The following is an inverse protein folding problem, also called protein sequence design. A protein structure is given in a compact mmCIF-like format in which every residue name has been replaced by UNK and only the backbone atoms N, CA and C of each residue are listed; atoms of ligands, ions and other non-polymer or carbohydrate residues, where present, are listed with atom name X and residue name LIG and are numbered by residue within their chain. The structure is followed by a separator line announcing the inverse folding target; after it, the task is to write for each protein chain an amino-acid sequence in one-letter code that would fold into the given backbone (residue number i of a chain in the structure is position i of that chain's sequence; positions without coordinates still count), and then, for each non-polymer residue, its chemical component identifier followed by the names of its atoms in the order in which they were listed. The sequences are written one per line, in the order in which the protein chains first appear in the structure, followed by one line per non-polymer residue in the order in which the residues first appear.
data_IF_442984327274
#
_entry.id   IF_442984327274
#
_cell.length_a   1.000
_cell.length_b   1.000
_cell.length_c   1.000
_cell.angle_alpha   90.00
_cell.angle_beta   90.00
_cell.angle_gamma   90.00
#
_symmetry.space_group_name_H-M   'P 1'
#
loop_
_entity.id
_entity.type
_entity.pdbx_description
1 polymer ?
#
# COMPACT_ATOMS: atom_id res chain seq x y z
N UNK A 1 -25.57 6.16 27.71
CA UNK A 1 -24.94 7.49 27.11
C UNK A 1 -24.01 7.99 27.86
N UNK A 2 -23.46 7.93 29.37
CA UNK A 2 -22.42 8.40 29.78
C UNK A 2 -21.40 7.37 29.99
N UNK A 3 -21.19 6.39 29.51
CA UNK A 3 -19.83 5.77 29.39
C UNK A 3 -18.96 5.95 28.23
N UNK A 4 -20.21 5.99 26.92
CA UNK A 4 -19.62 6.94 25.55
C UNK A 4 -18.85 7.97 25.93
N UNK A 5 -19.42 9.24 26.38
CA UNK A 5 -19.09 10.11 26.70
C UNK A 5 -17.71 10.43 27.32
N UNK A 6 -17.86 9.51 28.61
CA UNK A 6 -16.15 9.23 29.07
C UNK A 6 -15.42 8.67 28.09
N UNK A 7 -15.53 8.12 27.18
CA UNK A 7 -14.89 7.54 26.39
C UNK A 7 -13.99 8.62 25.27
N UNK A 8 -15.18 9.56 24.76
CA UNK A 8 -14.96 10.13 23.78
C UNK A 8 -14.24 11.61 24.65
N UNK A 9 -14.28 11.66 26.01
CA UNK A 9 -13.59 12.66 26.62
C UNK A 9 -11.76 12.74 27.02
N UNK A 10 -12.04 11.05 27.37
CA UNK A 10 -10.22 10.34 27.46
C UNK A 10 -9.65 10.30 26.57
N UNK A 11 -10.50 10.25 25.26
CA UNK A 11 -10.00 10.24 23.44
C UNK A 11 -9.55 11.62 22.94
N UNK A 12 -10.17 12.78 23.89
CA UNK A 12 -9.48 14.41 23.18
C UNK A 12 -8.53 14.72 24.63
N UNK A 13 -8.21 14.12 25.38
CA UNK A 13 -7.26 14.07 26.08
C UNK A 13 -6.07 13.65 26.03
N UNK A 14 -6.14 13.02 25.39
CA UNK A 14 -4.82 11.81 25.19
C UNK A 14 -3.62 12.39 24.42
N UNK A 15 -2.29 13.06 25.46
CA UNK A 15 -1.10 14.09 25.07
C UNK A 15 -0.28 12.93 24.83
N UNK A 16 0.31 13.17 23.50
CA UNK A 16 1.35 12.30 22.52
C UNK A 16 2.17 13.30 22.78
N UNK A 17 3.65 12.22 22.51
CA UNK A 17 5.01 13.19 22.88
C UNK A 17 5.00 13.43 21.56
N UNK A 18 5.78 14.43 21.17
CA UNK A 18 5.87 15.36 19.85
C UNK A 18 6.82 15.26 19.33
N UNK A 19 8.11 14.37 19.18
CA UNK A 19 9.23 13.79 18.77
C UNK A 19 9.25 13.56 17.82
N UNK A 20 10.06 13.71 16.44
CA UNK A 20 10.03 13.53 14.98
C UNK A 20 9.38 12.31 14.81
N UNK A 21 10.46 11.40 15.70
CA UNK A 21 10.80 10.04 15.62
C UNK A 21 9.80 9.14 15.92
N UNK A 22 8.60 9.63 16.27
CA UNK A 22 7.43 9.02 16.82
C UNK A 22 6.03 8.92 15.49
N UNK A 23 6.30 9.97 14.78
CA UNK A 23 5.70 9.94 13.54
C UNK A 23 6.32 8.58 12.38
N UNK A 24 7.67 8.06 12.26
CA UNK A 24 7.95 7.19 11.53
C UNK A 24 6.94 6.02 11.22
N UNK A 25 6.23 5.88 12.52
CA UNK A 25 5.05 4.44 12.58
C UNK A 25 4.02 4.99 11.91
N UNK A 26 3.82 6.34 12.33
CA UNK A 26 2.62 7.05 11.01
C UNK A 26 2.96 6.94 10.17
N UNK A 27 4.35 7.32 9.40
CA UNK A 27 4.24 6.90 7.87
C UNK A 27 4.24 5.62 7.26
N UNK A 28 4.09 4.53 8.22
CA UNK A 28 3.68 3.27 7.77
C UNK A 28 2.28 2.72 7.77
N UNK A 29 1.68 3.81 8.56
CA UNK A 29 0.31 3.27 8.71
C UNK A 29 -0.40 3.99 7.62
N UNK A 30 -0.23 5.01 6.99
CA UNK A 30 -0.39 6.00 5.66
C UNK A 30 -0.26 5.40 4.79
N UNK A 31 1.03 4.62 4.69
CA UNK A 31 1.31 3.64 3.32
C UNK A 31 0.87 2.76 2.91
N UNK A 32 0.50 1.69 4.62
CA UNK A 32 -0.39 0.81 4.46
C UNK A 32 -1.71 1.02 3.88
N UNK A 33 -2.53 1.90 4.42
CA UNK A 33 -3.66 2.58 3.64
C UNK A 33 -3.79 2.78 2.12
N UNK A 34 -3.11 3.58 2.04
CA UNK A 34 -2.54 3.62 0.33
C UNK A 34 -2.57 2.40 -0.34
N UNK A 35 -1.69 1.38 0.24
CA UNK A 35 -1.69 0.06 -0.75
C UNK A 35 -2.88 -0.65 -0.46
N UNK A 36 -3.73 -0.33 0.38
CA UNK A 36 -5.47 -1.11 0.66
C UNK A 36 -5.88 -0.16 -0.08
N UNK A 37 -6.06 0.77 -0.32
CA UNK A 37 -6.78 1.24 -1.28
C UNK A 37 -6.35 1.19 -2.70
N UNK A 38 -5.16 1.55 -2.89
CA UNK A 38 -4.87 1.46 -4.52
C UNK A 38 -4.92 -0.44 -4.95
N UNK A 39 -4.35 -1.45 -3.72
CA UNK A 39 -4.38 -2.76 -4.22
C UNK A 39 -5.76 -3.36 -4.20
N UNK A 40 -6.72 -2.45 -3.52
CA UNK A 40 -7.99 -2.91 -3.98
C UNK A 40 -8.93 -2.65 -5.27
N UNK A 41 -8.54 -1.90 -5.93
CA UNK A 41 -9.07 -0.81 -7.31
C UNK A 41 -8.29 -2.25 -8.24
N UNK A 42 -6.53 -2.27 -8.04
CA UNK A 42 -5.76 -2.98 -8.55
C UNK A 42 -6.40 -4.58 -8.96
N UNK A 43 -7.00 -4.76 -7.84
CA UNK A 43 -7.14 -6.46 -7.65
C UNK A 43 -8.48 -6.68 -8.66
N UNK A 44 -9.52 -5.84 -9.23
CA UNK A 44 -10.74 -5.98 -9.65
C UNK A 44 -10.31 -5.67 -11.17
N UNK A 45 -8.74 -5.54 -11.84
CA UNK A 45 -8.30 -5.39 -13.18
C UNK A 45 -7.73 -6.50 -13.32
N UNK A 46 -7.17 -7.04 -12.41
CA UNK A 46 -5.93 -8.33 -12.15
C UNK A 46 -6.44 -9.98 -12.35
N UNK A 47 -5.82 -10.88 -13.77
CA UNK A 47 -6.49 -12.12 -13.61
C UNK A 47 -5.04 -12.71 -12.77
N UNK A 48 -5.18 -13.48 -12.08
CA UNK A 48 -4.63 -14.26 -11.57
C UNK A 48 -4.35 -15.47 -12.20
N UNK A 49 -4.18 -15.80 -13.43
CA UNK A 49 -3.93 -17.36 -13.87
C UNK A 49 -2.92 -17.24 -14.47
N UNK A 50 -2.36 -18.22 -14.64
CA UNK A 50 -1.18 -18.79 -15.36
C UNK A 50 -1.07 -19.33 -16.74
N UNK A 51 -2.76 -19.81 -17.06
CA UNK A 51 -2.72 -20.19 -18.65
C UNK A 51 -2.11 -19.22 -19.43
N UNK A 52 -2.41 -19.73 -21.02
CA UNK A 52 -0.98 -19.26 -22.33
C UNK A 52 -2.44 -18.24 -22.94
N UNK A 53 -2.26 -16.99 -23.00
CA UNK A 53 -2.73 -15.95 -24.10
C UNK A 53 -1.60 -15.28 -24.61
N UNK A 54 -2.12 -14.98 -26.18
CA UNK A 54 -1.27 -14.13 -27.04
C UNK A 54 -1.54 -12.97 -26.84
N UNK A 55 -1.12 -11.59 -26.83
CA UNK A 55 -1.43 -10.54 -25.97
C UNK A 55 -2.24 -9.55 -27.84
N UNK A 56 -3.48 -9.07 -27.23
CA UNK A 56 -3.99 -7.97 -28.36
C UNK A 56 -4.12 -6.83 -28.16
N UNK A 57 -3.80 -6.33 -27.52
CA UNK A 57 -3.70 -5.05 -26.24
C UNK A 57 -3.68 -3.61 -27.24
N UNK A 58 -3.47 -2.58 -26.44
CA UNK A 58 -3.18 -1.26 -26.59
C UNK A 58 -1.52 -0.75 -27.04
N UNK A 59 -0.40 -1.94 -26.75
CA UNK A 59 0.76 -2.32 -26.24
C UNK A 59 1.33 -2.69 -27.16
N UNK A 60 1.25 -2.13 -28.54
CA UNK A 60 1.99 -2.70 -30.13
C UNK A 60 3.31 -3.15 -29.94
N UNK A 61 4.59 -3.22 -28.97
CA UNK A 61 5.45 -3.78 -29.11
C UNK A 61 5.28 -5.07 -28.86
N UNK A 62 4.00 -5.50 -27.97
CA UNK A 62 3.73 -7.11 -27.40
C UNK A 62 2.98 -7.60 -27.85
N UNK A 63 2.19 -7.03 -29.19
CA UNK A 63 1.04 -7.28 -30.14
C UNK A 63 1.43 -9.07 -30.66
N UNK A 64 1.07 -9.88 -30.56
CA UNK A 64 0.91 -11.30 -31.31
C UNK A 64 2.13 -12.05 -30.35
N UNK A 65 2.66 -11.59 -29.07
CA UNK A 65 3.35 -12.42 -27.95
C UNK A 65 2.56 -13.17 -27.25
N UNK A 66 2.82 -14.08 -27.19
CA UNK A 66 2.80 -15.51 -26.28
C UNK A 66 3.28 -14.81 -24.62
N UNK A 67 2.20 -14.76 -23.90
CA UNK A 67 2.27 -14.82 -22.64
C UNK A 67 1.28 -15.32 -21.53
N UNK A 68 1.88 -15.52 -20.20
CA UNK A 68 0.30 -15.17 -19.28
C UNK A 68 -0.41 -14.73 -19.26
N UNK A 69 -1.87 -15.20 -18.76
CA UNK A 69 -3.42 -14.16 -18.73
C UNK A 69 -3.00 -12.97 -17.19
N UNK A 70 -1.99 -13.61 -16.41
CA UNK A 70 -1.35 -12.97 -15.45
C UNK A 70 -0.76 -11.36 -15.95
N UNK A 71 0.30 -11.54 -16.90
CA UNK A 71 1.35 -10.81 -17.36
C UNK A 71 0.06 -10.11 -18.21
N UNK A 72 -0.91 -10.44 -19.22
CA UNK A 72 -1.58 -9.76 -20.14
C UNK A 72 -2.38 -8.70 -19.38
N UNK A 73 -2.95 -9.13 -18.54
CA UNK A 73 -4.23 -8.38 -17.86
C UNK A 73 -3.26 -7.02 -17.10
N UNK A 74 -2.34 -7.51 -16.58
CA UNK A 74 -0.84 -5.68 -15.97
C UNK A 74 -0.95 -5.16 -16.87
N UNK A 75 -1.04 -5.86 -18.51
CA UNK A 75 -0.60 -4.67 -19.22
C UNK A 75 -1.99 -4.02 -19.36
N UNK A 76 -2.94 -4.94 -19.72
CA UNK A 76 -4.11 -3.87 -20.24
C UNK A 76 -4.46 -3.19 -18.76
N UNK A 77 -4.43 -3.13 -17.69
CA UNK A 77 -4.46 -2.30 -16.83
C UNK A 77 -3.55 -1.18 -16.74
N UNK A 78 -2.41 -1.51 -17.36
CA UNK A 78 -1.16 0.11 -17.53
C UNK A 78 -2.06 0.61 -18.59
N UNK A 79 -2.07 -0.15 -19.59
CA UNK A 79 -2.37 1.00 -21.26
C UNK A 79 -3.77 1.08 -21.89
N UNK A 80 -4.74 0.28 -21.23
CA UNK A 80 -6.18 0.16 -21.49
C UNK A 80 -6.95 0.92 -20.43
N UNK A 81 -6.93 0.72 -19.31
CA UNK A 81 -7.38 1.29 -18.13
C UNK A 81 -7.04 3.16 -17.92
N UNK A 82 -8.09 4.08 -17.77
CA UNK A 82 -8.00 5.43 -17.17
C UNK A 82 -6.86 5.25 -16.21
N UNK A 83 -5.92 5.66 -16.20
CA UNK A 83 -5.07 5.83 -14.57
C UNK A 83 -4.57 4.51 -14.29
N UNK A 84 -4.38 3.63 -14.90
CA UNK A 84 -4.03 2.64 -14.17
C UNK A 84 -2.84 1.94 -13.82
N UNK A 85 -2.19 2.76 -15.09
CA UNK A 85 -0.08 2.88 -14.73
C UNK A 85 -0.24 3.65 -13.57
N UNK A 86 -1.01 4.83 -13.06
CA UNK A 86 -0.16 5.67 -11.93
C UNK A 86 -0.74 4.85 -11.47
N UNK A 87 -1.96 4.13 -11.05
CA UNK A 87 -2.51 2.86 -9.50
C UNK A 87 -1.24 2.19 -9.11
N UNK A 88 -0.53 1.75 -10.27
CA UNK A 88 0.00 0.21 -9.98
C UNK A 88 1.39 1.11 -9.54
N UNK A 89 2.00 2.48 -10.16
CA UNK A 89 3.53 2.68 -9.60
C UNK A 89 2.69 3.50 -8.08
N UNK A 90 2.02 3.95 -8.07
CA UNK A 90 1.40 4.75 -6.87
C UNK A 90 1.42 3.32 -5.55
N UNK A 91 0.58 2.26 -5.58
CA UNK A 91 1.01 0.99 -5.25
C UNK A 91 2.25 0.30 -4.87
N UNK A 92 2.84 0.34 -6.05
CA UNK A 92 4.23 -0.13 -6.01
C UNK A 92 5.09 1.12 -5.06
N UNK A 93 5.19 1.93 -5.33
CA UNK A 93 6.16 3.16 -4.46
C UNK A 93 5.41 3.36 -3.06
N UNK A 94 4.29 2.92 -2.38
CA UNK A 94 3.73 2.85 -1.83
C UNK A 94 3.73 1.81 -0.98
N UNK A 95 4.74 0.45 -1.77
CA UNK A 95 5.00 -0.52 -1.29
C UNK A 95 6.51 -0.39 -0.37
N UNK A 96 7.26 -0.12 -1.58
CA UNK A 96 8.46 0.62 -1.02
C UNK A 96 8.77 1.52 0.57
N UNK A 97 8.05 2.73 0.41
CA UNK A 97 7.79 3.09 1.43
C UNK A 97 7.49 2.60 2.89
N UNK A 98 5.91 1.47 2.41
CA UNK A 98 5.87 0.97 3.47
C UNK A 98 7.19 -0.12 4.31
N UNK A 99 8.13 -0.15 3.58
CA UNK A 99 8.89 -1.59 4.03
C UNK A 99 10.18 -0.75 4.92
N UNK A 100 10.10 0.92 4.20
CA UNK A 100 11.33 1.49 4.34
C UNK A 100 11.27 2.18 5.48
N UNK A 101 9.82 2.52 5.80
CA UNK A 101 9.28 3.25 7.22
C UNK A 101 9.22 1.89 8.34
N UNK A 102 8.60 0.85 8.33
CA UNK A 102 8.67 -0.32 8.99
C UNK A 102 10.07 -0.58 9.45
N UNK A 103 11.08 -0.86 8.55
CA UNK A 103 12.58 -1.01 8.95
C UNK A 103 12.73 0.20 10.00
N UNK A 104 13.06 1.38 9.49
CA UNK A 104 13.27 2.42 10.39
C UNK A 104 12.67 2.93 11.87
N UNK A 105 11.06 2.54 11.74
CA UNK A 105 10.40 2.27 13.07
C UNK A 105 10.75 1.16 14.02
N UNK A 106 11.00 0.06 13.42
CA UNK A 106 12.14 -1.06 13.77
C UNK A 106 13.15 -0.72 14.57
N UNK A 107 13.99 0.13 13.86
CA UNK A 107 15.20 0.41 14.38
C UNK A 107 15.02 1.34 15.59
N UNK A 108 14.20 2.22 15.21
CA UNK A 108 14.20 3.46 15.91
C UNK A 108 13.48 2.66 17.62
N UNK A 109 12.47 1.78 17.75
CA UNK A 109 11.66 1.23 18.86
C UNK A 109 13.31 0.46 19.07
N UNK A 110 14.14 -0.35 18.20
CA UNK A 110 15.04 -1.07 19.06
C UNK A 110 16.21 -0.32 20.17
N UNK A 111 16.52 0.72 18.95
CA UNK A 111 17.75 1.79 19.99
C UNK A 111 17.19 2.73 20.88
N UNK A 112 15.89 2.62 21.04
CA UNK A 112 15.45 3.66 22.05
C UNK A 112 14.92 3.08 23.21
N UNK A 113 14.88 1.50 23.16
CA UNK A 113 14.46 0.87 24.48
C UNK A 113 12.61 0.31 24.41
N UNK A 114 12.20 0.89 23.45
CA UNK A 114 10.96 1.15 23.63
C UNK A 114 10.01 -0.07 23.37
N UNK A 115 10.63 -0.88 23.66
CA UNK A 115 9.78 -2.58 23.89
C UNK A 115 10.07 -3.00 25.14
N UNK A 116 10.62 -2.27 26.27
CA UNK A 116 10.80 -3.13 27.62
C UNK A 116 9.55 -2.58 28.26
N UNK A 117 9.89 -3.52 29.29
CA UNK A 117 7.90 -3.14 30.16
C UNK A 117 8.15 -1.54 30.52
N UNK A 118 6.65 -1.34 30.53
CA UNK A 118 6.40 0.40 30.82
C UNK A 118 6.43 0.47 32.40
#
# INVERSE_FOLDING_TARGET
MARARRAVDRAGKKVFPDHWSFLLGEIAMVALFVLFATGIVLAFFYDASGEHTTYDGAYQPLRGVDMSRAYESVLRLSFDVPAGLLLRQVHHWAALVFVAAIVVHAARVFFTGAYRRP
#
